data_IF_476320458840
#
_entry.id   IF_476320458840
#
_cell.length_a   1.000
_cell.length_b   1.000
_cell.length_c   1.000
_cell.angle_alpha   90.00
_cell.angle_beta   90.00
_cell.angle_gamma   90.00
#
_symmetry.space_group_name_H-M   'P 1'
#
loop_
_entity.id
_entity.type
_entity.pdbx_description
1 polymer ?
#
# COMPACT_ATOMS: atom_id res chain seq x y z
N UNK A 1 2.21 -6.14 -3.32
CA UNK A 1 1.32 -5.54 -1.71
C UNK A 1 1.83 -5.92 -0.65
N UNK A 2 1.24 -5.40 0.29
CA UNK A 2 1.87 -5.77 2.16
C UNK A 2 0.90 -6.50 2.61
N UNK A 3 -0.92 -6.49 2.35
CA UNK A 3 -1.27 -6.90 2.72
C UNK A 3 -2.64 -7.39 1.80
N UNK A 4 -2.33 -7.55 0.36
CA UNK A 4 -3.35 -7.30 -0.56
C UNK A 4 -2.79 -8.32 -1.52
N UNK A 5 -4.03 -8.90 -2.38
CA UNK A 5 -3.37 -9.60 -3.67
C UNK A 5 -2.96 -8.82 -4.55
N UNK A 6 -2.16 -8.82 -5.23
CA UNK A 6 -1.68 -7.80 -6.46
C UNK A 6 -2.57 -7.77 -7.78
N UNK A 7 -2.43 -6.72 -8.78
CA UNK A 7 -3.31 -6.90 -9.62
C UNK A 7 -2.30 -6.76 -11.02
N UNK A 8 -1.95 -7.45 -11.86
CA UNK A 8 -0.91 -6.38 -12.90
C UNK A 8 -2.10 -5.38 -13.86
N UNK A 9 -1.43 -3.82 -14.06
CA UNK A 9 -2.28 -3.17 -14.95
C UNK A 9 -0.97 -2.33 -16.04
N UNK A 10 -0.15 -2.84 -15.72
CA UNK A 10 1.38 -2.63 -16.83
C UNK A 10 1.15 -0.83 -17.20
N UNK A 11 1.03 -0.19 -16.10
CA UNK A 11 0.62 1.56 -16.23
C UNK A 11 1.71 1.95 -15.20
N UNK A 12 2.31 3.20 -15.98
CA UNK A 12 3.10 4.20 -15.85
C UNK A 12 2.43 5.23 -15.12
N UNK A 13 2.63 5.50 -13.68
CA UNK A 13 2.18 6.78 -12.97
C UNK A 13 3.39 7.74 -12.70
N UNK A 14 3.40 8.84 -13.19
CA UNK A 14 4.57 9.65 -12.57
C UNK A 14 4.01 11.29 -12.54
N UNK A 15 4.66 12.17 -11.39
CA UNK A 15 4.04 13.26 -11.69
C UNK A 15 4.89 14.19 -10.26
N UNK A 16 5.24 15.20 -10.12
CA UNK A 16 5.88 15.85 -9.38
C UNK A 16 5.38 15.82 -7.84
N UNK A 17 4.22 15.63 -8.00
CA UNK A 17 3.67 15.65 -6.81
C UNK A 17 2.34 14.51 -6.24
N UNK A 18 2.92 13.77 -5.22
CA UNK A 18 3.24 12.62 -4.67
C UNK A 18 1.90 12.56 -4.59
N UNK A 19 0.97 13.40 -3.71
CA UNK A 19 -0.56 13.08 -3.34
C UNK A 19 -1.86 13.09 -4.35
N UNK A 20 -0.90 13.54 -5.73
CA UNK A 20 -1.68 13.38 -7.05
C UNK A 20 -1.70 12.11 -7.72
N UNK A 21 -0.48 11.53 -7.51
CA UNK A 21 0.00 10.58 -8.17
C UNK A 21 -0.61 9.63 -7.37
N UNK A 22 -0.97 9.40 -5.74
CA UNK A 22 -1.64 8.14 -5.29
C UNK A 22 -2.94 8.68 -5.30
N UNK A 23 -3.63 9.54 -5.67
CA UNK A 23 -4.88 9.89 -5.55
C UNK A 23 -5.59 9.53 -7.13
N UNK A 24 -4.97 9.19 -7.90
CA UNK A 24 -4.90 8.99 -9.49
C UNK A 24 -4.91 7.32 -9.67
N UNK A 25 -3.66 6.56 -8.80
CA UNK A 25 -3.45 5.30 -8.62
C UNK A 25 -4.90 4.64 -7.95
N UNK A 26 -6.04 5.36 -6.67
CA UNK A 26 -6.79 5.42 -6.22
C UNK A 26 -8.13 5.14 -7.06
N UNK A 27 -7.90 6.15 -8.07
CA UNK A 27 -9.08 6.18 -9.13
C UNK A 27 -9.28 4.80 -10.29
N UNK A 28 -8.23 4.85 -10.30
CA UNK A 28 -7.47 3.12 -11.52
C UNK A 28 -7.87 2.16 -10.81
N UNK A 29 -7.99 1.72 -9.27
CA UNK A 29 -8.21 1.26 -8.81
C UNK A 29 -9.65 1.08 -8.07
N UNK A 30 -10.64 1.80 -8.43
CA UNK A 30 -12.21 2.16 -7.78
C UNK A 30 -12.00 2.53 -6.99
N UNK A 31 -11.01 3.06 -5.70
CA UNK A 31 -11.28 3.80 -4.58
C UNK A 31 -10.88 5.00 -4.60
N UNK A 32 -12.03 5.33 -3.71
CA UNK A 32 -12.10 7.05 -3.61
C UNK A 32 -10.51 7.60 -2.48
N UNK A 33 -9.95 8.16 -3.40
CA UNK A 33 -9.26 8.96 -2.78
C UNK A 33 -9.75 9.75 -1.10
N UNK A 34 -10.20 10.10 -1.13
CA UNK A 34 -11.74 10.42 0.21
C UNK A 34 -11.61 10.20 1.31
N UNK A 35 -12.07 8.61 0.82
CA UNK A 35 -11.65 7.53 1.84
C UNK A 35 -10.31 7.27 2.31
N UNK A 36 -9.19 7.39 1.89
CA UNK A 36 -8.09 7.19 2.37
C UNK A 36 -7.66 8.26 3.04
N UNK A 37 -7.23 8.10 4.46
CA UNK A 37 -6.79 9.02 5.55
C UNK A 37 -5.79 9.69 5.39
N UNK A 38 -5.04 8.92 4.94
CA UNK A 38 -3.12 10.30 4.84
C UNK A 38 -3.41 10.65 3.43
N UNK A 39 -3.76 10.59 2.42
CA UNK A 39 -4.26 11.19 1.05
C UNK A 39 -4.96 12.43 1.53
N UNK A 40 -5.82 12.14 1.97
CA UNK A 40 -6.83 13.29 2.86
C UNK A 40 -6.12 14.70 3.77
N UNK A 41 -5.28 14.05 4.76
CA UNK A 41 -4.51 14.41 5.68
C UNK A 41 -3.27 15.31 5.17
N UNK A 42 -2.59 14.59 4.22
CA UNK A 42 -0.95 15.41 3.56
C UNK A 42 -1.93 16.53 2.10
N UNK A 43 -3.05 16.22 1.77
CA UNK A 43 -3.76 17.47 1.17
C UNK A 43 -4.16 18.37 1.76
N UNK A 44 -4.37 18.07 2.98
CA UNK A 44 -5.15 19.22 4.15
C UNK A 44 -3.83 20.00 4.46
N UNK A 45 -3.10 19.50 4.52
CA UNK A 45 -1.42 19.86 5.12
C UNK A 45 -0.83 20.52 4.28
N UNK A 46 -1.37 21.22 2.71
CA UNK A 46 -0.54 21.13 1.66
C UNK A 46 0.44 20.38 1.30
N UNK A 47 0.45 19.35 1.23
CA UNK A 47 1.92 18.73 0.94
C UNK A 47 1.04 17.90 -0.90
N UNK A 48 0.43 18.70 -1.52
CA UNK A 48 -0.53 17.98 -2.42
C UNK A 48 -1.96 17.92 -2.83
N UNK A 49 -2.13 17.85 -3.83
CA UNK A 49 -3.92 17.62 -3.89
C UNK A 49 -4.19 16.69 -4.43
N UNK A 50 -5.69 16.32 -4.43
CA UNK A 50 -5.88 15.11 -4.87
C UNK A 50 -7.05 15.03 -5.76
N UNK A 51 -6.67 16.30 -6.84
CA UNK A 51 -7.62 16.71 -7.78
C UNK A 51 -6.39 17.43 -8.55
N UNK A 52 -5.84 16.27 -9.09
CA UNK A 52 -5.06 16.68 -10.31
C UNK A 52 -5.43 16.83 -11.35
N UNK A 53 -4.70 17.70 -12.87
CA UNK A 53 -4.99 17.14 -14.17
C UNK A 53 -4.09 16.05 -14.69
N UNK A 54 -4.94 14.71 -14.99
CA UNK A 54 -4.82 13.60 -15.79
C UNK A 54 -3.97 14.19 -17.20
N UNK A 55 -2.95 13.94 -17.85
CA UNK A 55 -2.53 13.52 -19.16
C UNK A 55 -2.45 12.94 -19.14
N UNK A 56 -1.98 12.14 -20.44
CA UNK A 56 -1.29 10.65 -21.08
C UNK A 56 -2.13 10.27 -21.82
N UNK A 57 -1.75 9.28 -22.40
CA UNK A 57 -2.53 7.91 -23.95
C UNK A 57 -3.51 7.47 -23.58
N UNK A 58 -3.76 7.13 -22.24
CA UNK A 58 -5.01 6.62 -21.47
C UNK A 58 -5.94 7.01 -20.89
N UNK A 59 -7.24 7.78 -20.60
CA UNK A 59 -7.78 7.68 -19.96
C UNK A 59 -8.32 7.17 -17.97
N UNK A 60 -8.21 7.54 -17.72
CA UNK A 60 -8.29 6.91 -15.95
C UNK A 60 -9.72 5.79 -16.30
N UNK A 61 -10.56 6.57 -17.36
CA UNK A 61 -11.97 5.71 -17.05
C UNK A 61 -12.17 4.47 -17.46
N UNK A 62 -11.06 3.96 -18.54
CA UNK A 62 -10.48 3.46 -19.55
C UNK A 62 -9.75 1.84 -19.06
N UNK A 63 -9.06 2.61 -18.06
CA UNK A 63 -8.23 1.47 -17.42
C UNK A 63 -8.89 1.44 -15.92
N UNK A 64 -9.47 1.72 -15.52
CA UNK A 64 -10.15 1.63 -14.07
C UNK A 64 -10.64 0.73 -13.83
N UNK A 65 -10.23 -0.45 -12.37
CA UNK A 65 -10.77 -1.62 -12.72
C UNK A 65 -11.01 -1.83 -11.09
N UNK A 66 -11.33 -2.39 -10.50
CA UNK A 66 -12.47 -3.04 -9.37
C UNK A 66 -10.65 -3.95 -8.47
N UNK A 67 -10.54 -3.39 -7.64
CA UNK A 67 -9.24 -3.75 -6.77
C UNK A 67 -9.96 -4.78 -5.31
N UNK A 68 -9.51 -5.63 -4.87
CA UNK A 68 -9.59 -6.37 -3.40
C UNK A 68 -9.05 -4.91 -2.70
N UNK A 69 -10.38 -5.03 -1.07
CA UNK A 69 -9.43 -3.96 -0.28
C UNK A 69 -8.61 -4.92 0.44
N UNK A 70 -7.53 -4.40 0.91
CA UNK A 70 -6.55 -4.71 1.49
C UNK A 70 -7.19 -4.79 2.79
N UNK A 71 -6.81 -6.42 3.85
CA UNK A 71 -7.22 -6.89 4.71
C UNK A 71 -6.14 -5.57 5.99
N UNK A 72 -6.89 -4.82 7.09
CA UNK A 72 -6.07 -4.03 7.95
C UNK A 72 -5.12 -5.41 8.52
N UNK A 73 -4.23 -4.97 9.06
CA UNK A 73 -2.89 -5.76 9.54
C UNK A 73 -3.40 -5.41 11.43
N UNK A 74 -4.48 -6.21 11.67
CA UNK A 74 -5.15 -6.46 12.85
C UNK A 74 -4.74 -6.51 13.99
N UNK A 75 -3.41 -6.98 13.74
CA UNK A 75 -2.24 -6.96 14.65
C UNK A 75 -1.89 -5.69 15.54
N UNK A 76 -1.55 -4.44 14.35
CA UNK A 76 -0.34 -3.39 14.36
C UNK A 76 -1.69 -2.47 15.05
N UNK A 77 -3.05 -2.43 14.15
CA UNK A 77 -4.12 -1.73 14.36
C UNK A 77 -4.54 -1.58 15.86
N UNK A 78 -4.87 -3.13 16.41
CA UNK A 78 -5.81 -3.50 17.73
C UNK A 78 -4.33 -3.65 18.90
N UNK A 79 -3.33 -4.03 18.75
CA UNK A 79 -2.23 -4.27 19.46
C UNK A 79 -1.34 -3.11 19.88
N UNK A 80 -0.45 -2.54 18.54
CA UNK A 80 0.25 -1.84 19.25
C UNK A 80 -0.08 -0.38 18.84
N UNK A 81 -0.87 -0.23 17.91
CA UNK A 81 -1.08 1.56 17.90
C UNK A 81 -1.83 1.96 19.08
N UNK A 82 -2.54 1.35 19.71
CA UNK A 82 -3.19 2.10 21.41
C UNK A 82 -2.18 2.17 22.49
N UNK A 83 -0.98 1.17 22.59
CA UNK A 83 -0.19 1.31 23.37
C UNK A 83 0.79 2.84 23.14
N UNK A 84 1.74 2.81 21.67
CA UNK A 84 2.42 3.33 21.07
C UNK A 84 1.50 5.15 21.35
N UNK A 85 0.10 4.88 21.10
CA UNK A 85 -0.29 6.42 21.48
C UNK A 85 -0.37 7.31 23.25
N UNK A 86 -0.17 5.74 23.90
CA UNK A 86 -0.24 6.52 25.38
C UNK A 86 1.04 6.83 26.15
N UNK A 87 1.57 7.85 26.39
CA UNK A 87 2.78 8.32 26.42
C UNK A 87 3.90 7.45 27.17
N UNK A 88 3.05 7.35 28.05
CA UNK A 88 4.08 6.41 29.22
C UNK A 88 4.55 4.73 28.82
N UNK A 89 3.33 4.32 28.09
CA UNK A 89 3.56 3.21 27.64
C UNK A 89 4.62 3.11 25.82
N UNK A 90 4.53 3.89 25.60
CA UNK A 90 5.80 4.52 24.50
C UNK A 90 6.66 3.65 24.27
N UNK A 91 7.33 4.08 25.70
CA UNK A 91 8.57 3.45 25.86
C UNK A 91 9.23 2.03 26.18
N UNK A 92 8.17 1.42 26.97
CA UNK A 92 8.25 0.16 27.09
C UNK A 92 8.05 -0.56 25.83
N UNK A 93 6.44 -0.75 25.57
CA UNK A 93 6.66 -1.01 24.21
C UNK A 93 7.48 -1.13 22.83
N UNK A 94 8.54 0.06 22.74
CA UNK A 94 9.13 0.42 21.61
C UNK A 94 10.69 -0.58 22.20
N UNK A 95 10.92 -0.34 23.63
CA UNK A 95 12.38 -0.80 23.91
C UNK A 95 12.45 -2.00 23.88
N UNK A 96 11.09 -3.00 24.46
CA UNK A 96 10.94 -4.05 24.91
C UNK A 96 10.33 -5.32 24.36
N UNK A 97 9.63 -4.37 23.84
CA UNK A 97 8.55 -5.48 22.76
C UNK A 97 8.65 -5.27 21.48
N UNK A 98 9.00 -4.45 20.97
CA UNK A 98 9.81 -4.26 19.72
C UNK A 98 10.77 -4.82 19.10
N UNK A 99 11.67 -5.14 19.21
CA UNK A 99 12.94 -6.30 18.93
C UNK A 99 12.19 -7.49 18.94
N UNK A 100 11.75 -8.14 20.07
CA UNK A 100 11.19 -9.83 19.52
C UNK A 100 10.15 -9.74 18.92
N UNK A 101 9.29 -8.76 18.81
CA UNK A 101 8.06 -8.07 17.56
C UNK A 101 8.81 -8.05 16.20
N UNK A 102 9.63 -7.38 16.05
CA UNK A 102 9.75 -7.53 14.61
C UNK A 102 10.71 -9.00 14.30
N UNK A 103 11.09 -9.88 14.97
CA UNK A 103 11.34 -11.39 14.83
C UNK A 103 10.18 -11.88 14.46
N UNK A 104 9.11 -12.33 15.19
CA UNK A 104 7.69 -12.56 15.19
C UNK A 104 7.22 -12.23 14.01
N UNK A 105 7.21 -10.78 13.65
CA UNK A 105 6.77 -10.10 12.39
C UNK A 105 7.07 -10.37 11.01
N UNK A 106 9.38 -11.39 11.01
CA UNK A 106 9.88 -11.58 9.95
C UNK A 106 9.59 -12.69 10.02
N UNK A 107 9.32 -13.95 10.86
CA UNK A 107 9.03 -15.31 10.68
C UNK A 107 7.13 -15.56 9.73
N UNK A 108 5.96 -14.72 10.59
CA UNK A 108 4.66 -14.56 9.97
C UNK A 108 5.05 -14.61 8.56
N UNK A 109 6.08 -13.36 7.93
CA UNK A 109 6.20 -12.74 6.76
C UNK A 109 7.07 -14.22 5.90
N UNK A 110 7.81 -14.53 6.12
CA UNK A 110 8.49 -15.31 5.58
C UNK A 110 7.70 -16.78 5.57
N UNK A 111 7.06 -17.49 6.06
CA UNK A 111 5.97 -18.00 6.41
C UNK A 111 4.51 -18.01 4.83
N UNK A 112 4.24 -16.55 5.31
CA UNK A 112 3.31 -16.02 4.32
C UNK A 112 4.19 -16.39 2.86
N UNK A 113 5.37 -15.76 2.46
CA UNK A 113 5.84 -15.68 1.42
C UNK A 113 6.06 -17.00 1.09
N UNK A 114 6.57 -18.04 1.58
CA UNK A 114 7.05 -19.39 1.02
C UNK A 114 5.63 -20.19 0.57
N UNK A 115 4.51 -19.55 1.52
CA UNK A 115 3.27 -20.15 0.72
C UNK A 115 2.53 -19.81 -0.05
N UNK A 116 2.26 -18.15 0.08
CA UNK A 116 1.51 -17.48 -1.22
C UNK A 116 2.26 -16.28 -1.75
N UNK A 117 2.79 -15.69 -1.30
CA UNK A 117 3.44 -14.82 -1.48
C UNK A 117 4.90 -14.94 -2.49
N UNK A 118 5.64 -16.29 -2.73
CA UNK A 118 6.27 -16.49 -3.84
C UNK A 118 5.37 -16.84 -5.17
N UNK A 119 4.12 -17.49 -4.76
CA UNK A 119 3.31 -17.88 -6.46
C UNK A 119 2.70 -16.63 -6.32
N UNK A 120 2.48 -15.59 -5.90
CA UNK A 120 2.26 -14.04 -6.29
C UNK A 120 3.08 -13.19 -7.07
N UNK A 121 4.12 -13.34 -6.59
CA UNK A 121 5.23 -13.00 -7.29
C UNK A 121 5.65 -13.24 -8.19
N UNK A 122 5.78 -14.75 -8.72
CA UNK A 122 5.93 -15.34 -10.18
C UNK A 122 5.02 -15.28 -11.57
N UNK A 123 3.79 -14.79 -10.57
CA UNK A 123 2.52 -14.68 -11.19
C UNK A 123 2.52 -13.14 -11.64
N UNK A 124 2.80 -12.26 -10.48
CA UNK A 124 3.15 -11.32 -11.58
C UNK A 124 3.95 -11.04 -12.28
N UNK A 125 5.31 -11.38 -12.29
CA UNK A 125 6.54 -11.84 -13.26
C UNK A 125 6.09 -12.36 -14.50
N UNK A 126 5.28 -13.47 -14.64
CA UNK A 126 4.53 -14.06 -15.48
C UNK A 126 3.46 -13.37 -16.22
N UNK A 127 3.05 -12.95 -15.88
CA UNK A 127 2.11 -11.79 -16.44
C UNK A 127 1.92 -10.38 -16.96
N UNK A 128 3.05 -9.69 -16.46
CA UNK A 128 3.05 -8.25 -16.65
C UNK A 128 4.69 -7.90 -18.11
N UNK A 129 3.95 -7.30 -18.80
CA UNK A 129 4.87 -6.36 -20.11
C UNK A 129 5.78 -6.42 -19.79
N UNK A 130 6.35 -6.35 -18.67
CA UNK A 130 7.80 -5.70 -18.33
C UNK A 130 8.67 -6.83 -17.51
N UNK A 131 7.86 -8.44 -17.51
CA UNK A 131 8.40 -9.34 -16.86
C UNK A 131 9.98 -9.58 -17.37
N UNK A 132 10.34 -9.58 -17.93
CA UNK A 132 11.53 -9.85 -18.91
C UNK A 132 13.17 -8.94 -18.31
N UNK A 133 12.46 -7.37 -17.76
CA UNK A 133 13.26 -6.80 -17.43
C UNK A 133 13.50 -7.29 -15.40
N UNK A 134 13.08 -8.09 -14.76
CA UNK A 134 13.28 -8.18 -14.23
C UNK A 134 13.63 -9.88 -13.35
N UNK A 135 14.13 -10.29 -15.00
CA UNK A 135 14.31 -12.04 -14.79
C UNK A 135 15.98 -11.78 -15.01
#
# INVERSE_FOLDING_TARGET
PANGTPKVMDLILAGSDLVSVDSTACRIMKIDPNEVEYLRTASKAGLGSMNPKVVGEVKVSDVATEFARANPQRYYTMGMLPLLKRKHLKNIAYNYFWIPGRFVVKLIRNSWYAGEGKKNAMNVLGTSGYSEQWK
#
